data_IF_133592173049
#
_entry.id   IF_133592173049
#
_cell.length_a   1.000
_cell.length_b   1.000
_cell.length_c   1.000
_cell.angle_alpha   90.00
_cell.angle_beta   90.00
_cell.angle_gamma   90.00
#
_symmetry.space_group_name_H-M   'P 1'
#
loop_
_entity.id
_entity.type
_entity.pdbx_description
1 polymer ?
#
# COMPACT_ATOMS: atom_id res chain seq x y z
N UNK A 1 -0.72 -21.64 -2.84
CA UNK A 1 0.47 -20.97 -1.74
C UNK A 1 0.89 -19.52 -2.64
N UNK A 2 1.64 -19.94 -3.63
CA UNK A 2 1.98 -18.47 -4.40
C UNK A 2 1.41 -17.44 -4.91
N UNK A 3 0.08 -17.88 -5.61
CA UNK A 3 -0.93 -16.39 -5.66
C UNK A 3 -1.05 -16.03 -4.41
N UNK A 4 -1.61 -16.44 -3.20
CA UNK A 4 -2.06 -15.98 -2.14
C UNK A 4 -0.80 -14.87 -1.50
N UNK A 5 0.54 -15.23 -1.55
CA UNK A 5 1.34 -14.35 -0.90
C UNK A 5 1.92 -13.49 -1.75
N UNK A 6 1.67 -13.10 -2.98
CA UNK A 6 1.66 -12.19 -3.91
C UNK A 6 0.60 -11.34 -4.30
N UNK A 7 -0.84 -11.95 -3.37
CA UNK A 7 -2.05 -11.30 -3.63
C UNK A 7 -2.20 -10.76 -5.33
N UNK A 8 -2.17 -11.99 -6.13
CA UNK A 8 -2.15 -11.60 -7.54
C UNK A 8 -3.30 -12.93 -8.13
N UNK A 9 -4.86 -12.38 -7.41
CA UNK A 9 -5.27 -13.92 -7.81
C UNK A 9 -5.98 -14.36 -9.33
N UNK A 10 -5.30 -13.26 -10.33
CA UNK A 10 -5.88 -13.34 -11.51
C UNK A 10 -5.08 -14.73 -12.03
N UNK A 11 -4.25 -15.41 -11.81
CA UNK A 11 -3.04 -15.93 -12.32
C UNK A 11 -3.26 -17.36 -11.56
N UNK A 12 -3.82 -18.44 -11.85
CA UNK A 12 -3.68 -19.62 -10.92
C UNK A 12 -2.40 -20.74 -11.01
N UNK A 13 -2.31 -21.02 -12.28
CA UNK A 13 -0.61 -21.84 -11.96
C UNK A 13 0.79 -20.67 -12.47
N UNK A 14 1.25 -20.45 -11.62
CA UNK A 14 2.71 -20.15 -10.77
C UNK A 14 3.73 -20.64 -11.77
N UNK A 15 3.66 -21.96 -11.29
CA UNK A 15 4.81 -23.34 -11.22
C UNK A 15 4.88 -23.67 -12.38
N UNK A 16 4.22 -23.84 -13.26
CA UNK A 16 3.52 -24.71 -14.61
C UNK A 16 5.05 -24.14 -15.39
N UNK A 17 5.88 -25.24 -16.27
CA UNK A 17 6.94 -25.00 -16.85
C UNK A 17 6.13 -24.90 -18.21
N UNK A 18 5.27 -25.48 -18.83
CA UNK A 18 4.78 -25.49 -19.94
C UNK A 18 4.24 -24.28 -20.20
N UNK A 19 4.71 -23.01 -21.11
CA UNK A 19 4.29 -21.50 -21.29
C UNK A 19 4.82 -21.47 -22.88
N UNK A 20 3.98 -20.83 -23.70
CA UNK A 20 4.55 -19.92 -24.41
C UNK A 20 4.82 -18.42 -24.20
N UNK A 21 5.69 -18.15 -24.70
CA UNK A 21 6.58 -16.52 -24.02
C UNK A 21 6.86 -15.40 -25.26
N UNK A 22 6.68 -14.54 -25.60
CA UNK A 22 7.63 -13.47 -26.32
C UNK A 22 8.04 -13.24 -26.38
N UNK A 23 8.86 -13.37 -27.50
CA UNK A 23 10.79 -12.59 -27.78
C UNK A 23 10.77 -11.58 -26.88
N UNK A 24 10.03 -10.45 -26.97
CA UNK A 24 10.16 -9.36 -26.30
C UNK A 24 9.80 -9.34 -25.10
N UNK A 25 9.51 -9.89 -24.45
CA UNK A 25 9.19 -10.32 -23.20
C UNK A 25 10.41 -11.07 -22.53
N UNK A 26 10.55 -12.20 -23.08
CA UNK A 26 12.17 -12.85 -22.83
C UNK A 26 13.51 -12.05 -22.52
N UNK A 27 13.22 -10.98 -23.58
CA UNK A 27 14.72 -10.29 -23.62
C UNK A 27 14.67 -9.14 -22.58
N UNK A 28 13.28 -8.60 -22.18
CA UNK A 28 13.30 -7.79 -21.30
C UNK A 28 13.59 -8.45 -19.41
N UNK A 29 13.30 -9.50 -19.62
CA UNK A 29 13.33 -10.47 -18.05
C UNK A 29 14.76 -10.85 -18.14
N UNK A 30 15.15 -11.87 -19.48
CA UNK A 30 16.29 -12.34 -19.22
C UNK A 30 18.06 -11.73 -17.88
N UNK A 31 17.66 -10.52 -17.99
CA UNK A 31 19.13 -10.21 -17.15
C UNK A 31 18.74 -9.97 -15.88
N UNK A 32 17.36 -9.88 -15.24
CA UNK A 32 16.77 -10.53 -13.61
C UNK A 32 17.25 -11.94 -13.77
N UNK A 33 16.88 -12.94 -14.48
CA UNK A 33 16.73 -14.20 -14.58
C UNK A 33 17.94 -14.89 -14.28
N UNK A 34 19.17 -14.12 -14.66
CA UNK A 34 20.57 -14.64 -14.11
C UNK A 34 21.04 -15.21 -12.65
N UNK A 35 20.16 -14.39 -11.60
CA UNK A 35 20.07 -14.85 -10.62
C UNK A 35 19.60 -16.16 -9.77
N UNK A 36 18.85 -16.59 -10.67
CA UNK A 36 17.84 -18.34 -10.07
C UNK A 36 18.34 -19.16 -10.46
N UNK A 37 18.36 -20.15 -9.31
CA UNK A 37 19.38 -21.14 -9.42
C UNK A 37 17.94 -22.34 -9.95
N UNK A 38 17.62 -23.62 -10.49
CA UNK A 38 17.28 -24.26 -10.49
C UNK A 38 15.64 -23.59 -10.69
N UNK A 39 14.30 -24.41 -10.50
CA UNK A 39 12.98 -24.41 -11.17
C UNK A 39 12.57 -22.99 -10.45
N UNK A 40 13.36 -22.58 -9.75
CA UNK A 40 12.36 -20.86 -8.85
C UNK A 40 12.26 -19.73 -10.40
N UNK A 41 13.05 -19.86 -11.21
CA UNK A 41 13.30 -18.84 -12.27
C UNK A 41 11.88 -18.94 -13.15
N UNK A 42 11.14 -19.78 -13.09
CA UNK A 42 9.56 -19.87 -13.47
C UNK A 42 8.47 -19.04 -12.98
N UNK A 43 9.22 -19.06 -11.98
CA UNK A 43 7.95 -18.05 -10.88
C UNK A 43 8.62 -17.30 -10.77
N UNK A 44 9.82 -16.72 -10.92
CA UNK A 44 10.12 -15.53 -11.04
C UNK A 44 10.14 -15.08 -12.21
N UNK A 45 10.53 -15.11 -13.18
CA UNK A 45 9.81 -15.06 -14.78
C UNK A 45 8.70 -14.26 -15.03
N UNK A 46 7.63 -15.39 -14.38
CA UNK A 46 6.79 -14.74 -14.33
C UNK A 46 5.55 -13.08 -13.78
N UNK A 47 6.40 -13.81 -12.39
CA UNK A 47 6.33 -12.81 -11.13
C UNK A 47 6.96 -11.47 -11.70
N UNK A 48 7.99 -11.53 -12.49
CA UNK A 48 8.55 -9.82 -13.10
C UNK A 48 8.11 -9.50 -14.21
N UNK A 49 7.34 -10.82 -15.00
CA UNK A 49 6.80 -10.40 -16.65
C UNK A 49 5.35 -9.31 -16.11
N UNK A 50 4.57 -9.88 -15.05
CA UNK A 50 3.13 -9.31 -14.39
C UNK A 50 3.70 -8.36 -13.81
N UNK A 51 4.76 -8.30 -12.90
CA UNK A 51 5.09 -6.47 -12.46
C UNK A 51 5.33 -5.59 -13.62
N UNK A 52 5.80 -5.99 -14.44
CA UNK A 52 6.35 -4.55 -15.83
C UNK A 52 5.56 -4.59 -16.87
N UNK A 53 4.03 -5.16 -16.41
CA UNK A 53 2.96 -5.01 -17.13
C UNK A 53 2.60 -5.67 -18.70
N UNK A 54 3.07 -6.78 -18.81
CA UNK A 54 2.83 -7.87 -20.01
C UNK A 54 1.40 -8.73 -19.36
N UNK A 55 0.64 -8.57 -20.36
CA UNK A 55 -0.96 -9.66 -20.33
C UNK A 55 0.22 -11.08 -20.02
N UNK A 56 -1.21 -11.94 -19.61
CA UNK A 56 -0.47 -13.40 -19.01
C UNK A 56 -2.10 -13.54 -19.80
N UNK A 57 -2.21 -15.23 -20.07
CA UNK A 57 -3.71 -15.69 -20.21
C UNK A 57 -3.40 -17.02 -20.24
N UNK A 58 -4.20 -18.04 -19.33
CA UNK A 58 -4.06 -19.24 -19.21
C UNK A 58 -4.48 -20.25 -19.86
N UNK A 59 -4.03 -21.76 -20.25
CA UNK A 59 -5.21 -22.16 -21.40
C UNK A 59 -4.95 -23.31 -20.74
N UNK A 60 -6.03 -23.81 -20.17
CA UNK A 60 -5.83 -25.09 -19.41
C UNK A 60 -5.57 -26.50 -20.38
N UNK A 61 -4.46 -27.21 -19.55
CA UNK A 61 -4.44 -28.77 -20.60
C UNK A 61 -4.35 -29.68 -19.34
N UNK A 62 -4.30 -30.72 -20.33
CA UNK A 62 -4.36 -31.81 -19.24
C UNK A 62 -2.86 -32.46 -18.86
N UNK A 63 -2.19 -32.16 -17.92
CA UNK A 63 -0.47 -32.85 -17.41
C UNK A 63 -1.15 -34.60 -17.60
N UNK A 64 -0.12 -35.37 -18.21
CA UNK A 64 -0.14 -36.55 -18.20
C UNK A 64 0.73 -37.01 -17.25
N UNK A 65 0.98 -38.15 -16.85
CA UNK A 65 1.98 -38.95 -16.36
C UNK A 65 3.10 -39.47 -16.68
N UNK A 66 3.98 -39.22 -16.15
CA UNK A 66 5.28 -39.62 -16.97
C UNK A 66 5.63 -40.92 -17.06
N UNK A 67 5.93 -42.04 -17.72
CA UNK A 67 5.88 -43.09 -17.62
C UNK A 67 7.86 -43.78 -17.83
N UNK A 68 8.27 -43.17 -18.29
CA UNK A 68 9.51 -43.33 -18.40
C UNK A 68 10.62 -42.50 -17.48
N UNK A 69 12.15 -42.77 -16.82
CA UNK A 69 13.12 -42.16 -15.99
C UNK A 69 12.50 -41.96 -14.60
N UNK A 70 13.63 -40.96 -13.82
CA UNK A 70 13.41 -40.52 -12.73
C UNK A 70 12.90 -39.28 -12.55
N UNK A 71 12.47 -38.27 -11.67
CA UNK A 71 12.65 -37.25 -11.37
C UNK A 71 13.60 -36.21 -10.91
N UNK A 72 14.34 -35.05 -11.67
CA UNK A 72 15.04 -34.39 -11.32
C UNK A 72 15.07 -33.04 -10.43
N UNK A 73 13.87 -33.58 -9.96
CA UNK A 73 13.46 -31.83 -9.15
C UNK A 73 13.80 -32.64 -7.66
N UNK A 74 14.35 -31.99 -7.13
CA UNK A 74 14.58 -32.02 -5.51
C UNK A 74 13.54 -30.89 -4.44
N UNK A 75 12.55 -31.58 -4.13
CA UNK A 75 11.02 -30.90 -3.78
C UNK A 75 11.52 -29.75 -2.80
N UNK A 76 11.97 -29.99 -1.63
CA UNK A 76 12.45 -29.52 -0.77
C UNK A 76 13.19 -28.56 -0.67
N UNK A 77 14.37 -28.65 -1.62
CA UNK A 77 15.24 -27.49 -1.88
C UNK A 77 14.20 -26.71 -3.32
N UNK A 78 13.53 -27.14 -3.56
CA UNK A 78 12.69 -25.94 -4.89
C UNK A 78 11.86 -25.26 -3.88
N UNK A 79 10.80 -26.25 -3.06
CA UNK A 79 9.99 -25.55 -1.88
C UNK A 79 10.70 -24.30 -1.14
N UNK A 80 11.89 -24.45 -0.66
CA UNK A 80 12.18 -23.31 0.39
C UNK A 80 12.76 -22.18 -0.45
N UNK A 81 13.52 -22.53 -1.72
CA UNK A 81 13.94 -21.62 -2.53
C UNK A 81 12.57 -20.53 -3.23
N UNK A 82 11.78 -21.02 -3.49
CA UNK A 82 10.78 -20.52 -3.92
C UNK A 82 9.81 -19.73 -2.65
N UNK A 83 9.79 -20.37 -1.70
CA UNK A 83 9.22 -19.30 -0.92
C UNK A 83 9.79 -18.42 -0.03
N UNK A 84 10.96 -18.87 -0.25
CA UNK A 84 12.25 -17.46 0.22
C UNK A 84 11.96 -16.15 -1.03
N UNK A 85 12.40 -16.96 -2.41
CA UNK A 85 11.58 -15.55 -3.03
C UNK A 85 10.24 -15.11 -3.14
N UNK A 86 9.39 -15.80 -3.13
CA UNK A 86 8.32 -15.04 -3.26
C UNK A 86 7.92 -14.40 -2.05
N UNK A 87 8.60 -14.67 -0.49
CA UNK A 87 8.19 -13.97 0.70
C UNK A 87 9.25 -12.53 0.45
N UNK A 88 10.38 -12.88 -0.15
CA UNK A 88 11.15 -11.26 -0.12
C UNK A 88 10.52 -10.57 -1.15
N UNK A 89 10.36 -11.47 -2.36
CA UNK A 89 9.84 -10.18 -3.01
C UNK A 89 7.88 -9.50 -3.55
N UNK A 90 7.39 -10.07 -2.02
CA UNK A 90 6.34 -9.50 -1.61
C UNK A 90 7.05 -8.45 -0.59
N UNK A 91 7.52 -8.52 0.38
CA UNK A 91 8.13 -8.03 1.39
C UNK A 91 8.42 -6.85 0.94
N UNK A 92 9.64 -7.05 -0.31
CA UNK A 92 10.19 -5.80 -1.17
C UNK A 92 9.21 -5.05 -2.06
N UNK A 93 8.20 -5.43 -2.37
CA UNK A 93 6.94 -4.58 -3.02
C UNK A 93 6.04 -3.84 -1.99
N UNK A 94 5.58 -4.77 -0.66
CA UNK A 94 5.13 -3.35 0.13
C UNK A 94 6.12 -2.78 0.86
N UNK A 95 7.54 -3.09 1.25
CA UNK A 95 8.22 -2.05 1.60
C UNK A 95 7.94 -0.87 0.53
N UNK A 96 8.16 -1.07 -0.07
CA UNK A 96 8.42 0.35 -1.73
C UNK A 96 6.84 0.25 -1.91
N UNK A 97 5.88 0.24 -1.35
CA UNK A 97 4.45 0.51 -1.75
C UNK A 97 4.56 1.88 -1.02
N UNK A 98 3.37 2.95 -1.79
CA UNK A 98 3.24 4.12 -1.17
C UNK A 98 2.33 3.82 -0.16
N UNK A 99 1.74 2.92 0.52
CA UNK A 99 0.69 2.71 1.45
C UNK A 99 1.44 2.53 2.56
N UNK A 100 2.63 1.43 2.68
CA UNK A 100 3.18 1.32 4.13
C UNK A 100 3.99 2.99 4.33
N UNK A 101 4.75 3.02 2.89
CA UNK A 101 5.42 4.86 3.51
C UNK A 101 4.12 6.22 3.94
N UNK A 102 2.87 5.67 3.49
CA UNK A 102 2.01 6.15 4.20
C UNK A 102 1.63 6.20 5.45
N UNK A 103 1.43 5.20 5.92
CA UNK A 103 0.82 4.54 6.97
C UNK A 103 1.95 5.04 8.12
N UNK A 104 3.89 4.78 7.65
CA UNK A 104 4.85 5.01 8.65
C UNK A 104 4.45 6.39 8.45
N UNK A 105 4.97 7.17 7.69
CA UNK A 105 4.48 9.14 8.31
C UNK A 105 3.52 8.85 9.14
N UNK A 106 2.24 8.62 8.82
CA UNK A 106 0.97 8.44 9.73
C UNK A 106 1.27 8.21 11.40
N UNK A 107 2.50 7.14 11.34
CA UNK A 107 2.46 6.68 12.62
C UNK A 107 3.83 7.78 13.46
N UNK A 108 4.25 8.62 12.90
CA UNK A 108 5.52 9.33 13.00
C UNK A 108 4.62 10.35 13.53
N UNK A 109 3.72 11.26 12.29
CA UNK A 109 2.98 11.87 12.77
C UNK A 109 2.13 11.77 14.24
N UNK A 110 1.36 11.05 14.39
CA UNK A 110 1.12 10.88 15.67
C UNK A 110 1.56 10.86 16.77
N UNK A 111 3.35 9.87 16.72
CA UNK A 111 4.39 10.51 18.03
C UNK A 111 4.78 11.69 18.13
N UNK A 112 5.19 12.79 16.99
CA UNK A 112 5.25 13.95 16.85
C UNK A 112 3.81 14.85 17.51
N UNK A 113 2.99 14.62 17.52
CA UNK A 113 1.87 15.15 18.16
C UNK A 113 1.65 14.91 19.74
N UNK A 114 1.62 13.22 20.14
CA UNK A 114 1.72 13.24 21.08
C UNK A 114 3.30 13.49 21.93
N UNK A 115 4.39 13.49 21.66
CA UNK A 115 5.25 14.23 22.57
C UNK A 115 5.38 16.20 22.12
N UNK A 116 4.85 16.35 21.70
CA UNK A 116 4.29 18.00 21.04
C UNK A 116 3.62 18.01 22.63
N UNK A 117 2.41 17.83 22.61
CA UNK A 117 1.33 17.89 23.51
C UNK A 117 2.29 17.36 25.17
N UNK A 118 3.22 16.23 25.42
CA UNK A 118 3.55 16.66 26.69
C UNK A 118 4.74 16.92 26.75
N UNK A 119 5.08 17.44 26.11
CA UNK A 119 6.39 18.72 26.12
C UNK A 119 5.53 20.07 26.93
N UNK A 120 5.02 20.13 25.82
CA UNK A 120 3.85 21.61 25.92
C UNK A 120 3.18 21.68 27.08
N UNK A 121 2.85 20.84 27.88
CA UNK A 121 1.69 20.51 28.61
C UNK A 121 2.83 20.72 30.21
N UNK A 122 4.03 19.74 29.76
CA UNK A 122 5.13 20.35 30.99
C UNK A 122 5.63 21.22 31.71
N UNK A 123 5.37 22.20 30.25
CA UNK A 123 5.66 23.72 30.58
C UNK A 123 4.90 24.77 31.15
N UNK A 124 4.12 24.02 31.11
CA UNK A 124 2.71 24.99 31.67
C UNK A 124 1.39 25.63 30.49
N UNK A 125 1.50 24.66 29.52
CA UNK A 125 0.89 24.96 28.81
C UNK A 125 -1.07 24.45 28.97
N UNK A 126 -1.48 25.04 28.67
CA UNK A 126 -2.84 24.87 28.28
C UNK A 126 -3.29 23.35 27.61
N UNK A 127 -4.20 22.29 28.17
CA UNK A 127 -3.52 20.99 27.17
C UNK A 127 -4.26 21.38 25.72
N UNK A 128 -5.94 21.89 25.69
CA UNK A 128 -6.18 22.05 24.39
C UNK A 128 -5.31 22.94 23.48
N UNK A 129 -4.13 23.85 23.94
CA UNK A 129 -3.28 24.92 23.44
C UNK A 129 -2.26 23.71 23.30
N UNK A 130 -1.61 23.15 23.77
CA UNK A 130 -0.77 22.08 23.74
C UNK A 130 -1.27 20.95 22.58
N UNK A 131 -2.41 20.46 22.29
CA UNK A 131 -2.96 19.84 21.67
C UNK A 131 -3.33 20.14 20.28
N UNK A 132 -3.54 21.39 19.71
CA UNK A 132 -3.93 21.98 18.58
C UNK A 132 -2.30 22.46 18.02
N UNK A 133 -1.22 22.57 18.71
CA UNK A 133 -0.12 22.82 18.21
C UNK A 133 0.74 21.31 18.02
N UNK A 134 0.47 20.40 18.75
CA UNK A 134 0.79 19.15 18.44
C UNK A 134 0.37 18.43 16.92
N UNK A 135 -1.50 18.93 16.75
CA UNK A 135 -1.96 18.64 15.40
C UNK A 135 -1.62 19.10 14.73
N UNK A 136 -1.01 20.12 14.72
CA UNK A 136 -0.76 21.21 13.38
C UNK A 136 0.47 21.02 13.05
N UNK A 137 1.80 19.97 13.71
CA UNK A 137 2.97 19.68 13.50
C UNK A 137 2.83 18.93 13.03
N UNK A 138 1.79 17.31 13.39
CA UNK A 138 1.68 16.45 12.71
C UNK A 138 0.70 16.52 11.34
N UNK A 139 -0.28 17.37 10.93
CA UNK A 139 -0.30 17.73 10.00
C UNK A 139 0.21 17.87 8.96
N UNK A 140 1.55 18.99 9.42
CA UNK A 140 2.57 19.43 8.31
C UNK A 140 3.68 18.31 8.13
N UNK A 141 4.23 17.54 9.34
CA UNK A 141 4.74 16.85 9.01
C UNK A 141 4.07 15.60 8.13
N UNK A 142 3.28 15.28 8.31
CA UNK A 142 2.71 14.12 7.13
C UNK A 142 2.20 14.60 6.22
N UNK A 143 1.91 15.56 5.82
CA UNK A 143 1.84 16.75 4.28
C UNK A 143 3.06 16.63 3.50
N UNK A 144 3.79 17.23 4.17
CA UNK A 144 5.88 17.37 3.83
C UNK A 144 6.09 15.82 3.60
N UNK A 145 6.30 14.62 4.38
CA UNK A 145 6.86 13.34 4.09
C UNK A 145 6.06 12.68 3.11
N UNK A 146 4.60 13.20 3.22
CA UNK A 146 4.07 12.24 1.85
C UNK A 146 4.29 12.95 0.47
N UNK A 147 4.25 14.02 0.36
CA UNK A 147 4.97 14.77 -0.82
C UNK A 147 6.63 13.94 -1.24
N UNK A 148 7.13 14.77 -0.41
CA UNK A 148 8.71 14.00 -0.63
C UNK A 148 8.62 12.39 -0.71
N UNK A 149 8.59 11.49 0.19
CA UNK A 149 8.56 10.43 0.41
C UNK A 149 7.15 8.93 0.08
N UNK A 150 6.04 9.54 0.70
CA UNK A 150 4.97 8.27 -0.03
C UNK A 150 4.64 8.07 -1.23
N UNK A 151 4.07 9.50 -2.16
CA UNK A 151 4.23 10.13 -3.05
C UNK A 151 5.19 10.64 -4.17
N UNK A 152 6.56 9.98 -3.73
CA UNK A 152 7.65 10.61 -4.66
C UNK A 152 7.89 11.39 -5.79
N UNK A 153 7.12 9.66 -6.56
CA UNK A 153 6.92 9.63 -8.25
C UNK A 153 5.23 10.74 -8.33
N UNK A 154 5.14 11.73 -7.67
CA UNK A 154 3.90 12.53 -8.16
C UNK A 154 4.09 13.83 -7.41
N UNK A 155 5.17 13.74 -6.79
CA UNK A 155 5.42 14.89 -5.68
C UNK A 155 5.40 16.57 -6.50
N UNK A 156 4.85 17.44 -5.59
CA UNK A 156 4.37 18.45 -6.42
C UNK A 156 5.45 19.14 -5.65
N UNK A 157 6.43 19.90 -6.89
CA UNK A 157 7.67 20.74 -6.94
C UNK A 157 7.17 21.81 -6.90
N UNK A 158 6.25 22.91 -7.23
CA UNK A 158 5.90 24.05 -7.17
C UNK A 158 5.52 24.72 -6.12
N UNK A 159 6.51 25.35 -5.32
CA UNK A 159 6.13 26.01 -4.05
C UNK A 159 4.27 26.67 -4.01
N UNK A 160 4.31 27.11 -4.84
CA UNK A 160 3.11 27.90 -4.74
C UNK A 160 1.57 26.83 -4.89
N UNK A 161 1.78 26.25 -5.33
CA UNK A 161 0.87 24.67 -5.84
C UNK A 161 1.04 23.76 -4.33
N UNK A 162 2.45 23.23 -3.64
CA UNK A 162 2.46 23.07 -2.31
C UNK A 162 1.26 23.74 -1.72
N UNK A 163 1.54 24.76 -1.23
CA UNK A 163 1.00 25.57 -0.49
C UNK A 163 -0.60 25.40 -0.56
N UNK A 164 -0.75 25.75 -1.63
CA UNK A 164 -2.52 25.86 -2.30
C UNK A 164 -2.92 24.13 -2.30
N UNK A 165 -2.01 22.99 -1.88
CA UNK A 165 -2.47 22.12 -1.73
C UNK A 165 -3.00 21.59 -0.07
N UNK A 166 -2.65 22.49 1.03
CA UNK A 166 -2.30 22.35 2.08
C UNK A 166 -3.83 22.28 2.88
N UNK A 167 -4.44 23.47 2.41
CA UNK A 167 -6.01 23.32 2.53
C UNK A 167 -6.67 21.98 2.64
N UNK A 168 -6.24 21.69 1.27
CA UNK A 168 -7.50 20.63 0.44
C UNK A 168 -6.99 18.99 1.71
N UNK A 169 -5.51 19.08 1.77
CA UNK A 169 -5.81 17.60 3.27
C UNK A 169 -5.97 17.98 4.12
N UNK A 170 -6.35 19.37 4.67
CA UNK A 170 -6.85 19.40 5.98
C UNK A 170 -8.31 19.29 6.10
N UNK A 171 -9.29 19.33 4.57
CA UNK A 171 -10.12 18.82 4.51
C UNK A 171 -10.46 17.40 4.55
N UNK A 172 -9.35 16.78 3.78
CA UNK A 172 -9.77 15.62 3.88
C UNK A 172 -9.22 14.52 5.71
N UNK A 173 -8.34 15.25 6.18
CA UNK A 173 -8.22 15.27 7.85
C UNK A 173 -9.31 15.82 8.26
N UNK A 174 -10.82 16.67 8.09
CA UNK A 174 -11.44 17.05 8.81
C UNK A 174 -12.39 16.06 8.47
N UNK A 175 -12.24 15.33 7.12
CA UNK A 175 -13.41 14.30 6.56
C UNK A 175 -13.05 12.76 7.66
N UNK A 176 -12.13 12.94 7.73
CA UNK A 176 -11.74 11.63 8.97
C UNK A 176 -11.63 11.76 10.35
N UNK A 177 -12.07 13.29 10.85
CA UNK A 177 -12.88 13.41 11.91
C UNK A 177 -14.23 13.21 12.03
N UNK A 178 -15.35 13.57 11.36
CA UNK A 178 -16.48 13.51 10.66
C UNK A 178 -17.10 11.27 10.79
N UNK A 179 -15.84 11.12 9.91
CA UNK A 179 -16.10 9.63 10.10
C UNK A 179 -15.75 9.03 11.39
N UNK A 180 -14.71 9.22 12.47
CA UNK A 180 -14.26 8.92 13.38
C UNK A 180 -15.46 9.28 14.45
N UNK A 181 -16.33 10.31 14.37
CA UNK A 181 -17.31 11.07 15.34
C UNK A 181 -18.07 10.39 14.82
N UNK A 182 -18.79 9.78 13.92
CA UNK A 182 -19.74 8.92 13.42
C UNK A 182 -19.74 7.54 13.82
N UNK A 183 -18.63 7.02 13.76
CA UNK A 183 -18.79 5.30 13.94
C UNK A 183 -18.52 5.21 15.85
N UNK A 184 -18.20 6.29 16.42
CA UNK A 184 -17.91 6.27 18.01
C UNK A 184 -19.83 6.74 18.40
N UNK A 185 -19.87 7.82 18.32
CA UNK A 185 -21.31 8.05 18.32
C UNK A 185 -22.34 7.08 18.23
N UNK A 186 -22.36 6.38 16.82
CA UNK A 186 -23.59 5.60 16.33
C UNK A 186 -23.00 4.09 17.08
N UNK A 187 -21.86 3.65 17.38
CA UNK A 187 -20.79 2.47 18.14
C UNK A 187 -21.19 2.17 19.75
N UNK A 188 -21.26 3.70 20.30
CA UNK A 188 -21.27 4.04 21.96
C UNK A 188 -22.88 3.90 22.30
N UNK A 189 -23.47 4.43 21.21
CA UNK A 189 -25.17 4.13 21.65
C UNK A 189 -25.91 2.90 21.63
N UNK A 190 -25.14 2.19 20.80
CA UNK A 190 -25.60 0.46 20.72
C UNK A 190 -24.84 -0.26 21.57
N UNK A 191 -23.25 -0.58 21.70
CA UNK A 191 -22.40 -1.25 22.79
C UNK A 191 -22.04 -0.71 23.98
N UNK A 192 -22.30 1.07 24.58
CA UNK A 192 -21.84 1.34 25.61
C UNK A 192 -20.91 2.29 25.41
N UNK A 193 -20.23 2.82 26.07
CA UNK A 193 -18.96 3.85 26.26
C UNK A 193 -17.49 3.05 26.49
N UNK A 194 -17.96 2.10 26.78
CA UNK A 194 -16.88 0.63 27.66
C UNK A 194 -16.30 0.19 25.87
N UNK A 195 -17.11 0.49 24.64
CA UNK A 195 -16.66 0.18 23.56
C UNK A 195 -15.60 0.77 23.12
N UNK A 196 -15.74 2.46 23.45
CA UNK A 196 -15.22 3.43 22.89
C UNK A 196 -13.47 2.84 22.05
N UNK A 197 -12.70 2.68 22.60
CA UNK A 197 -11.25 2.60 22.61
C UNK A 197 -11.42 1.35 21.19
N UNK A 198 -12.25 0.34 21.63
CA UNK A 198 -12.11 -0.91 20.14
C UNK A 198 -12.91 -0.34 19.10
N UNK A 199 -14.04 0.45 19.09
CA UNK A 199 -14.68 1.22 18.10
C UNK A 199 -13.43 2.31 17.36
N UNK A 200 -13.13 3.18 17.98
CA UNK A 200 -12.00 3.86 17.33
C UNK A 200 -10.80 3.32 16.60
N UNK A 201 -10.11 2.14 17.22
CA UNK A 201 -9.43 1.26 16.33
C UNK A 201 -9.42 0.73 15.29
N UNK A 202 -10.92 0.11 15.46
CA UNK A 202 -11.65 -0.11 14.22
C UNK A 202 -12.27 0.97 13.36
N UNK A 203 -12.42 1.93 13.29
CA UNK A 203 -12.81 3.22 12.72
C UNK A 203 -11.46 3.65 11.81
N UNK A 204 -10.58 3.55 13.03
CA UNK A 204 -9.32 4.09 12.25
C UNK A 204 -8.88 3.29 11.00
N UNK A 205 -8.54 2.10 11.51
CA UNK A 205 -8.10 0.95 10.50
C UNK A 205 -9.31 0.57 9.41
N UNK A 206 -10.72 0.58 9.80
CA UNK A 206 -11.58 0.26 8.42
C UNK A 206 -11.88 1.66 7.75
N UNK A 207 -12.05 2.83 8.06
CA UNK A 207 -13.08 4.09 7.72
C UNK A 207 -11.61 5.18 7.34
N UNK A 208 -11.14 5.02 8.53
CA UNK A 208 -10.35 6.74 8.19
C UNK A 208 -8.72 6.20 7.60
N UNK A 209 -8.57 5.24 7.71
CA UNK A 209 -7.26 5.23 7.11
C UNK A 209 -7.17 4.94 5.04
N UNK A 210 -8.50 4.13 5.16
CA UNK A 210 -8.90 3.83 3.45
C UNK A 210 -9.25 4.69 3.22
N UNK A 211 -10.39 5.54 3.39
CA UNK A 211 -10.82 6.81 3.19
C UNK A 211 -9.69 7.69 2.90
N UNK A 212 -8.86 8.41 4.27
CA UNK A 212 -7.91 9.58 3.87
C UNK A 212 -6.81 9.16 2.55
N UNK A 213 -6.44 7.62 2.65
CA UNK A 213 -5.47 7.61 1.38
C UNK A 213 -6.28 7.51 -0.07
N UNK A 214 -7.23 7.05 0.19
CA UNK A 214 -8.69 7.01 -1.16
C UNK A 214 -8.30 8.84 -1.57
N UNK A 215 -8.63 9.73 -1.00
CA UNK A 215 -8.53 10.94 -1.24
C UNK A 215 -7.50 12.08 -1.19
N UNK A 216 -6.41 11.17 -1.03
CA UNK A 216 -5.20 11.84 -1.21
C UNK A 216 -4.61 11.01 -2.03
N UNK A 217 -4.57 10.16 -2.74
CA UNK A 217 -4.48 9.38 -4.25
C UNK A 217 -5.44 10.04 -4.90
N UNK A 218 -6.75 10.72 -4.99
CA UNK A 218 -7.53 11.34 -5.86
C UNK A 218 -7.42 13.09 -6.12
N UNK A 219 -7.48 13.53 -5.44
CA UNK A 219 -7.32 14.58 -5.45
C UNK A 219 -5.83 15.71 -5.02
N UNK A 220 -5.35 14.84 -4.28
CA UNK A 220 -3.92 15.72 -3.70
C UNK A 220 -2.47 15.61 -4.48
N UNK A 221 -2.35 13.90 -4.88
CA UNK A 221 -1.21 13.46 -5.50
C UNK A 221 -1.60 12.65 -6.82
N UNK A 222 -3.25 12.70 -7.49
CA UNK A 222 -3.63 12.82 -8.27
C UNK A 222 -3.33 11.07 -9.15
N UNK A 223 -2.70 9.88 -8.25
CA UNK A 223 -2.55 8.91 -8.75
C UNK A 223 -3.54 8.18 -9.18
N UNK A 224 -5.32 8.54 -9.12
CA UNK A 224 -5.81 7.62 -9.24
C UNK A 224 -7.22 8.63 -10.01
N UNK A 225 -7.41 8.07 -11.45
CA UNK A 225 -8.47 9.06 -11.85
C UNK A 225 -9.50 8.04 -11.93
N UNK A 226 -11.21 8.22 -10.79
CA UNK A 226 -12.01 7.99 -10.58
C UNK A 226 -13.47 8.55 -11.68
N UNK A 227 -13.66 7.75 -12.11
CA UNK A 227 -14.63 8.15 -13.47
C UNK A 227 -15.90 8.42 -12.77
N UNK A 228 -16.29 8.26 -12.10
CA UNK A 228 -17.42 9.22 -11.17
C UNK A 228 -17.28 10.38 -10.94
N UNK A 229 -15.98 10.75 -10.19
CA UNK A 229 -15.55 11.77 -9.35
C UNK A 229 -14.68 12.76 -10.59
N UNK A 230 -14.89 12.63 -12.05
CA UNK A 230 -14.00 12.92 -13.22
C UNK A 230 -14.14 14.00 -13.29
N UNK A 231 -15.10 14.77 -13.11
CA UNK A 231 -15.69 16.07 -13.14
C UNK A 231 -15.67 17.30 -11.58
N UNK A 232 -15.28 16.40 -10.86
CA UNK A 232 -15.17 16.94 -9.06
C UNK A 232 -13.25 17.35 -9.69
N UNK A 233 -12.59 16.05 -10.19
CA UNK A 233 -10.97 16.31 -10.57
C UNK A 233 -10.71 17.58 -11.29
N UNK A 234 -11.36 17.76 -11.72
CA UNK A 234 -11.05 19.01 -13.40
C UNK A 234 -11.06 20.05 -12.45
N UNK A 235 -12.66 20.01 -12.01
CA UNK A 235 -12.43 21.15 -11.23
C UNK A 235 -11.55 21.92 -10.00
N UNK A 236 -11.18 20.83 -9.06
CA UNK A 236 -10.12 21.29 -8.35
C UNK A 236 -8.63 20.56 -8.63
N UNK A 237 -8.88 20.85 -10.36
CA UNK A 237 -7.41 20.46 -10.90
C UNK A 237 -6.43 21.59 -10.71
#
# INVERSE_FOLDING_TARGET
MVRTILMRFRIHDWTGGFRAIKKEVFLKERNEMISFKGYTFQVAFLHKAVRDGFRVAEVPFAAHDRTLGRSKIAPLEYITNLLKYVITARFHEVLHSSFLKYAITGLVGYAINAITLEVLFKNGMHPSAAGAIGGELAIIWNFSMNNFWSFKKHRITKPLKFLLKFPQFNLVALGSLVMISAVLGIGTHYYGESSRQILLIFAIIFFVIPYSYTMYNVFIWKRWRVSFLAKLQEKVG
#
